data_IF_943562129629
#
_entry.id   IF_943562129629
#
_cell.length_a   1.000
_cell.length_b   1.000
_cell.length_c   1.000
_cell.angle_alpha   90.00
_cell.angle_beta   90.00
_cell.angle_gamma   90.00
#
_symmetry.space_group_name_H-M   'P 1'
#
loop_
_entity.id
_entity.type
_entity.pdbx_description
1 polymer ?
#
# COMPACT_ATOMS: atom_id res chain seq x y z
N UNK A 1 -51.13 -11.74 77.65
CA UNK A 1 -50.30 -10.60 77.50
C UNK A 1 -49.01 -11.16 76.24
N UNK A 2 -48.80 -12.58 76.17
CA UNK A 2 -47.87 -12.79 74.82
C UNK A 2 -48.41 -13.27 73.45
N UNK A 3 -50.32 -13.07 73.37
CA UNK A 3 -50.82 -12.92 72.35
C UNK A 3 -50.87 -11.16 71.50
N UNK A 4 -50.72 -10.45 72.33
CA UNK A 4 -50.70 -8.86 71.95
C UNK A 4 -49.55 -8.41 71.44
N UNK A 5 -48.61 -9.31 71.86
CA UNK A 5 -46.98 -8.81 71.16
C UNK A 5 -47.15 -9.65 69.96
N UNK A 6 -47.42 -10.63 69.07
CA UNK A 6 -47.67 -11.25 67.89
C UNK A 6 -48.10 -10.68 67.13
N UNK A 7 -49.08 -9.85 67.58
CA UNK A 7 -50.33 -9.06 66.93
C UNK A 7 -49.58 -7.52 66.35
N UNK A 8 -49.06 -7.08 67.31
CA UNK A 8 -48.16 -6.11 67.21
C UNK A 8 -46.83 -5.79 66.09
N UNK A 9 -46.39 -7.14 66.37
CA UNK A 9 -44.98 -7.63 65.11
C UNK A 9 -45.55 -8.23 63.96
N UNK A 10 -46.66 -8.58 63.55
CA UNK A 10 -47.69 -8.53 62.56
C UNK A 10 -48.03 -7.33 61.47
N UNK A 11 -48.45 -6.52 62.32
CA UNK A 11 -48.70 -5.02 61.79
C UNK A 11 -47.23 -4.69 61.24
N UNK A 12 -45.98 -4.27 62.07
CA UNK A 12 -44.84 -4.40 62.04
C UNK A 12 -44.50 -4.87 60.34
N UNK A 13 -45.15 -5.85 60.06
CA UNK A 13 -44.17 -6.48 58.41
C UNK A 13 -44.92 -6.07 57.77
N UNK A 14 -46.25 -5.68 57.08
CA UNK A 14 -47.21 -4.70 56.72
C UNK A 14 -46.79 -3.39 55.92
N UNK A 15 -45.85 -2.97 56.44
CA UNK A 15 -45.26 -1.77 55.76
C UNK A 15 -44.35 -1.37 55.20
N UNK A 16 -44.32 -2.16 54.36
CA UNK A 16 -42.39 -2.14 53.95
C UNK A 16 -42.70 -3.19 52.05
N UNK A 17 -44.08 -2.58 51.77
CA UNK A 17 -44.14 -2.80 50.19
C UNK A 17 -44.73 -2.02 49.59
N UNK A 18 -44.54 -0.88 50.18
CA UNK A 18 -45.15 0.35 48.91
C UNK A 18 -43.40 1.12 48.73
N UNK A 19 -42.76 0.92 48.09
CA UNK A 19 -41.78 1.17 47.43
C UNK A 19 -42.63 1.54 45.69
N UNK A 20 -43.07 3.03 45.48
CA UNK A 20 -43.45 3.47 44.13
C UNK A 20 -41.82 3.37 43.18
N UNK A 21 -42.06 1.97 42.71
CA UNK A 21 -40.94 2.40 41.62
C UNK A 21 -41.74 3.44 40.57
N UNK A 22 -41.47 4.57 40.57
CA UNK A 22 -41.17 5.46 39.65
C UNK A 22 -40.29 4.91 38.47
N UNK A 23 -41.08 4.29 37.39
CA UNK A 23 -40.54 4.10 36.17
C UNK A 23 -40.42 5.22 35.27
N UNK A 24 -39.24 6.05 36.11
CA UNK A 24 -38.17 6.70 35.15
C UNK A 24 -38.12 6.09 34.23
N UNK A 25 -38.88 6.43 32.59
CA UNK A 25 -38.87 6.03 31.42
C UNK A 25 -37.39 7.26 31.22
N UNK A 26 -36.28 6.64 31.47
CA UNK A 26 -34.93 7.18 31.09
C UNK A 26 -35.04 7.26 29.56
N UNK A 27 -35.49 8.15 28.72
CA UNK A 27 -35.16 8.24 27.15
C UNK A 27 -34.33 8.23 27.40
N UNK A 28 -32.93 6.87 27.40
CA UNK A 28 -31.93 6.97 26.78
C UNK A 28 -31.85 7.56 25.55
N UNK A 29 -31.97 8.91 25.40
CA UNK A 29 -31.56 9.99 23.77
C UNK A 29 -29.80 8.80 23.82
N UNK A 30 -29.63 7.77 22.92
CA UNK A 30 -28.73 6.74 22.71
C UNK A 30 -27.90 8.30 21.64
N UNK A 31 -27.38 8.47 22.92
CA UNK A 31 -26.08 9.99 22.50
C UNK A 31 -25.02 9.18 21.16
N UNK A 32 -25.58 9.70 20.15
CA UNK A 32 -25.00 8.87 18.75
C UNK A 32 -23.46 9.80 19.16
N UNK A 33 -22.62 9.28 19.84
CA UNK A 33 -21.05 9.65 19.75
C UNK A 33 -21.01 9.81 18.11
N UNK A 34 -20.42 10.64 17.90
CA UNK A 34 -19.81 11.10 16.69
C UNK A 34 -18.59 10.15 16.46
N UNK A 35 -18.42 8.85 16.07
CA UNK A 35 -17.25 8.13 15.58
C UNK A 35 -16.30 8.34 14.44
N UNK A 36 -16.75 9.60 14.18
CA UNK A 36 -15.71 10.16 12.73
C UNK A 36 -14.50 10.11 13.48
N UNK A 37 -14.60 11.64 14.20
CA UNK A 37 -13.41 11.97 14.81
C UNK A 37 -12.53 10.79 15.21
N UNK A 38 -12.61 10.24 15.94
CA UNK A 38 -12.34 9.06 16.11
C UNK A 38 -11.36 8.20 15.73
N UNK A 39 -11.89 7.40 14.14
CA UNK A 39 -11.78 7.08 13.71
C UNK A 39 -10.50 7.69 12.52
N UNK A 40 -10.79 8.91 12.46
CA UNK A 40 -9.65 9.86 11.80
C UNK A 40 -8.52 9.90 12.18
N UNK A 41 -8.43 10.03 13.56
CA UNK A 41 -7.44 10.06 14.78
C UNK A 41 -6.71 8.95 14.44
N UNK A 42 -7.25 7.59 14.51
CA UNK A 42 -6.94 6.33 14.51
C UNK A 42 -6.23 6.19 13.45
N UNK A 43 -6.63 6.28 12.22
CA UNK A 43 -6.45 6.34 10.69
C UNK A 43 -5.14 7.54 10.81
N UNK A 44 -5.10 8.11 11.01
CA UNK A 44 -3.91 9.02 10.80
C UNK A 44 -2.71 9.25 12.20
N UNK A 45 -2.74 8.38 12.94
CA UNK A 45 -1.67 7.69 14.11
C UNK A 45 -1.14 6.66 13.13
N UNK A 46 -1.29 6.04 11.85
CA UNK A 46 -0.77 5.00 11.26
C UNK A 46 0.59 5.73 10.43
N UNK A 47 -0.24 7.35 9.87
CA UNK A 47 0.93 8.19 8.77
C UNK A 47 0.75 7.33 7.36
N UNK A 48 1.14 5.98 7.46
CA UNK A 48 1.43 5.37 6.10
C UNK A 48 1.00 3.74 6.68
N UNK A 49 0.06 3.49 5.73
CA UNK A 49 -0.43 1.65 5.77
C UNK A 49 0.91 1.07 4.64
N UNK A 50 1.81 0.73 5.30
CA UNK A 50 2.28 -0.54 4.08
C UNK A 50 1.49 -1.84 3.81
N UNK A 51 1.01 -1.31 2.71
CA UNK A 51 -0.21 -2.60 2.06
C UNK A 51 0.47 -4.06 1.38
N UNK A 52 1.27 -3.94 0.51
CA UNK A 52 2.13 -4.59 -0.10
C UNK A 52 3.42 -4.94 -0.35
N UNK A 53 4.49 -5.56 -0.88
CA UNK A 53 5.68 -5.85 -0.80
C UNK A 53 5.64 -6.65 -1.39
N UNK A 54 6.90 -6.36 -2.97
CA UNK A 54 6.87 -6.84 -4.04
C UNK A 54 8.38 -7.31 -4.24
N UNK A 55 9.20 -8.44 -4.51
CA UNK A 55 10.55 -8.61 -4.38
C UNK A 55 10.37 -9.11 -6.13
N UNK A 56 11.47 -8.63 -7.19
CA UNK A 56 11.41 -8.74 -8.36
C UNK A 56 12.57 -9.08 -8.90
N UNK A 57 12.88 -10.01 -9.07
CA UNK A 57 14.23 -10.86 -9.67
C UNK A 57 13.98 -10.50 -11.63
N UNK A 58 14.96 -9.55 -11.49
CA UNK A 58 15.17 -9.18 -12.94
C UNK A 58 16.31 -9.28 -13.95
N UNK A 59 17.06 -10.06 -15.16
CA UNK A 59 17.92 -10.41 -15.92
C UNK A 59 17.82 -8.96 -16.25
N UNK A 60 18.91 -8.21 -16.52
CA UNK A 60 19.14 -7.06 -17.59
C UNK A 60 20.24 -8.00 -18.49
N UNK A 61 20.26 -7.67 -19.74
CA UNK A 61 20.57 -8.07 -20.64
C UNK A 61 21.03 -7.01 -21.54
N UNK A 62 22.63 -7.16 -22.18
CA UNK A 62 23.11 -6.09 -22.80
C UNK A 62 23.91 -6.75 -24.29
N UNK A 63 23.58 -6.33 -25.44
CA UNK A 63 24.69 -7.16 -26.53
C UNK A 63 25.12 -6.07 -27.11
N UNK A 64 26.68 -5.79 -26.96
CA UNK A 64 27.45 -4.59 -27.35
C UNK A 64 28.11 -5.24 -28.90
N UNK A 65 27.51 -4.92 -30.38
CA UNK A 65 28.81 -5.09 -31.32
C UNK A 65 29.00 -4.23 -31.90
N UNK A 66 30.54 -4.23 -32.67
CA UNK A 66 31.08 -3.70 -33.42
C UNK A 66 30.96 -3.57 -34.87
N UNK A 67 30.32 -2.33 -35.39
CA UNK A 67 29.78 -2.30 -36.94
C UNK A 67 30.71 -1.31 -37.75
N UNK A 68 31.05 -1.71 -38.61
CA UNK A 68 32.12 -0.96 -39.74
C UNK A 68 30.92 -0.58 -40.37
N UNK A 69 30.62 0.88 -40.80
CA UNK A 69 30.33 1.39 -41.25
C UNK A 69 30.70 2.46 -42.55
N UNK A 70 30.72 2.30 -43.50
CA UNK A 70 31.20 3.12 -44.80
C UNK A 70 30.81 3.30 -46.11
N UNK A 71 30.89 3.91 -46.92
CA UNK A 71 30.60 4.21 -48.09
C UNK A 71 32.21 3.85 -49.17
N UNK A 72 31.61 2.62 -50.25
CA UNK A 72 32.78 2.55 -50.84
C UNK A 72 32.44 2.05 -52.48
N UNK A 73 32.62 3.24 -53.58
CA UNK A 73 31.82 2.94 -54.69
C UNK A 73 30.93 3.77 -55.29
N UNK A 74 30.20 4.37 -53.90
CA UNK A 74 28.72 4.62 -54.04
C UNK A 74 27.54 4.15 -53.42
N UNK A 75 28.12 2.74 -52.74
CA UNK A 75 27.02 2.38 -51.99
C UNK A 75 27.46 2.29 -50.31
N UNK A 76 26.58 1.88 -49.98
CA UNK A 76 26.64 1.81 -48.22
C UNK A 76 26.75 0.80 -47.53
N UNK A 77 27.95 0.43 -46.84
CA UNK A 77 28.22 -1.03 -46.30
C UNK A 77 28.04 -0.52 -44.72
N UNK A 78 27.03 -2.09 -44.02
CA UNK A 78 27.11 -1.92 -42.81
C UNK A 78 27.62 -3.13 -42.10
N UNK A 79 28.60 -3.71 -41.84
CA UNK A 79 28.72 -5.16 -41.50
C UNK A 79 29.48 -5.26 -40.04
N UNK A 80 28.68 -6.29 -39.36
CA UNK A 80 29.44 -6.48 -37.90
C UNK A 80 30.30 -7.26 -38.25
N UNK A 81 31.67 -7.34 -37.08
CA UNK A 81 32.82 -7.51 -37.00
C UNK A 81 32.43 -8.97 -36.13
N UNK A 82 32.67 -9.89 -36.56
CA UNK A 82 32.12 -11.15 -35.63
C UNK A 82 32.86 -11.43 -34.36
N UNK A 83 34.70 -10.80 -34.45
CA UNK A 83 35.35 -11.27 -33.05
C UNK A 83 35.31 -9.50 -32.28
N UNK A 84 34.13 -8.31 -32.61
CA UNK A 84 33.95 -7.28 -31.70
C UNK A 84 32.74 -7.78 -30.89
N UNK A 85 32.11 -8.52 -31.13
CA UNK A 85 31.16 -8.90 -29.76
C UNK A 85 31.15 -8.85 -28.32
N UNK A 86 30.13 -7.97 -27.89
CA UNK A 86 30.14 -8.45 -25.94
C UNK A 86 29.19 -8.41 -25.53
N UNK A 87 28.79 -9.42 -24.88
CA UNK A 87 27.08 -9.74 -23.81
C UNK A 87 27.41 -9.78 -22.73
N UNK A 88 26.25 -9.35 -22.01
CA UNK A 88 26.26 -8.92 -20.64
C UNK A 88 25.14 -9.90 -19.99
N UNK A 89 24.58 -10.36 -18.85
CA UNK A 89 23.10 -10.51 -18.49
C UNK A 89 23.71 -10.29 -16.97
N UNK A 90 22.97 -9.59 -16.65
CA UNK A 90 23.56 -9.07 -14.98
C UNK A 90 21.80 -9.40 -13.86
N UNK A 91 21.65 -10.20 -13.68
CA UNK A 91 20.79 -10.39 -12.36
C UNK A 91 20.83 -9.58 -10.94
N UNK A 92 19.46 -8.90 -11.38
CA UNK A 92 19.26 -7.88 -10.34
C UNK A 92 18.17 -8.19 -9.65
N UNK A 93 18.41 -7.94 -8.28
CA UNK A 93 16.96 -7.85 -7.43
C UNK A 93 16.49 -6.94 -7.05
N UNK A 94 15.33 -6.72 -6.95
CA UNK A 94 14.76 -5.68 -6.46
C UNK A 94 13.20 -5.46 -5.38
N UNK A 95 12.99 -5.17 -4.42
CA UNK A 95 11.86 -5.04 -3.90
C UNK A 95 11.09 -3.41 -3.72
N UNK A 96 10.00 -3.67 -4.23
CA UNK A 96 8.56 -2.52 -4.20
C UNK A 96 7.96 -2.82 -3.08
N UNK A 97 7.43 -1.49 -2.36
CA UNK A 97 6.39 -1.28 -1.07
C UNK A 97 5.34 -0.59 -1.68
N UNK A 98 4.13 -0.96 -1.81
CA UNK A 98 3.06 0.45 -1.54
C UNK A 98 2.57 0.50 -0.80
N UNK A 99 2.14 1.85 -0.38
CA UNK A 99 1.77 2.12 0.90
C UNK A 99 0.57 3.35 0.64
N UNK A 100 -0.13 3.31 1.23
CA UNK A 100 -1.26 4.60 1.29
C UNK A 100 -0.75 5.68 2.22
N UNK A 101 -0.73 6.63 1.93
CA UNK A 101 -0.49 7.53 2.52
C UNK A 101 -1.30 8.76 3.78
N UNK A 102 -1.27 8.91 4.38
CA UNK A 102 -2.30 9.49 5.69
C UNK A 102 -2.19 10.72 5.80
N UNK A 103 -1.14 11.20 5.17
CA UNK A 103 -1.02 12.98 6.04
C UNK A 103 -1.99 13.90 5.69
N UNK A 104 -2.84 14.07 4.90
CA UNK A 104 -3.81 14.82 4.21
C UNK A 104 -5.38 14.16 4.43
N UNK A 105 -5.13 13.31 5.06
CA UNK A 105 -6.78 12.18 5.54
C UNK A 105 -7.26 12.77 6.75
N UNK A 106 -8.47 13.16 6.35
CA UNK A 106 -9.45 13.87 7.09
C UNK A 106 -10.93 13.43 7.48
N UNK A 107 -11.74 13.89 8.04
CA UNK A 107 -13.12 13.97 8.09
C UNK A 107 -13.56 13.90 6.49
N UNK A 108 -13.35 14.65 5.72
CA UNK A 108 -13.76 15.05 4.89
C UNK A 108 -13.43 13.85 3.70
N UNK A 109 -12.55 13.12 4.43
CA UNK A 109 -12.59 11.70 3.33
C UNK A 109 -13.89 10.28 4.31
N UNK A 110 -14.88 10.86 4.48
CA UNK A 110 -15.60 9.77 5.30
C UNK A 110 -16.89 10.48 4.95
N UNK A 111 -17.36 9.65 4.40
CA UNK A 111 -19.43 10.06 4.03
C UNK A 111 -20.11 9.05 4.96
N UNK A 112 -20.89 9.70 5.62
CA UNK A 112 -21.75 8.72 6.56
C UNK A 112 -23.42 8.95 6.18
N UNK A 113 -24.03 7.95 5.83
CA UNK A 113 -25.81 7.89 5.28
C UNK A 113 -26.52 6.88 6.12
N UNK A 114 -26.66 7.59 7.31
CA UNK A 114 -27.29 6.83 8.56
C UNK A 114 -26.43 5.89 9.10
N UNK A 115 -26.99 4.11 8.60
CA UNK A 115 -26.06 2.99 9.67
C UNK A 115 -24.27 3.05 7.83
N UNK A 116 -24.78 3.42 6.93
CA UNK A 116 -23.34 3.29 5.75
C UNK A 116 -22.37 4.44 6.13
N UNK A 117 -20.79 3.78 5.89
CA UNK A 117 -19.76 4.69 5.88
C UNK A 117 -19.34 3.80 4.60
N UNK A 118 -19.00 5.57 4.17
CA UNK A 118 -18.03 5.61 3.02
C UNK A 118 -16.73 6.19 3.08
N UNK A 119 -15.70 5.40 3.21
CA UNK A 119 -14.42 6.38 3.13
C UNK A 119 -13.42 5.96 1.88
N UNK A 120 -13.32 7.25 1.90
CA UNK A 120 -12.24 7.91 0.72
C UNK A 120 -11.25 7.98 0.67
N UNK A 121 -10.16 6.95 0.12
CA UNK A 121 -8.90 6.94 0.43
C UNK A 121 -7.77 7.30 -0.41
N UNK A 122 -7.05 8.12 -0.21
CA UNK A 122 -5.36 8.37 -0.98
C UNK A 122 -5.40 6.99 -2.10
N UNK A 123 -4.92 7.26 -3.09
CA UNK A 123 -4.26 6.26 -4.04
C UNK A 123 -3.20 5.31 -3.56
N UNK A 124 -2.72 4.39 -3.58
CA UNK A 124 -1.95 3.54 -3.07
C UNK A 124 -0.22 4.94 -4.06
N UNK A 125 0.72 4.31 -3.18
CA UNK A 125 1.97 5.00 -3.88
C UNK A 125 3.41 3.91 -3.83
N UNK A 126 3.82 4.00 -4.67
CA UNK A 126 4.92 2.97 -4.59
C UNK A 126 6.17 3.02 -4.76
N UNK A 127 7.10 2.91 -4.07
CA UNK A 127 8.63 3.11 -3.53
C UNK A 127 9.33 2.09 -3.77
N UNK A 128 10.67 2.38 -4.99
CA UNK A 128 11.63 0.93 -4.80
C UNK A 128 12.42 1.50 -3.18
N UNK A 129 12.40 0.35 -2.75
CA UNK A 129 12.89 0.35 -1.20
C UNK A 129 14.10 -0.27 -1.37
N UNK A 130 14.54 -0.89 -2.20
CA UNK A 130 16.15 -1.61 -2.20
C UNK A 130 16.26 -1.95 -3.69
N UNK A 131 17.58 -2.12 -4.67
CA UNK A 131 17.92 -2.59 -5.81
C UNK A 131 19.40 -2.77 -5.65
N UNK A 132 19.23 -4.30 -5.99
CA UNK A 132 20.83 -5.22 -5.76
C UNK A 132 21.20 -5.91 -7.02
N UNK A 133 22.31 -5.50 -7.63
CA UNK A 133 22.97 -6.52 -8.63
C UNK A 133 23.46 -7.68 -7.52
N UNK A 134 23.19 -8.70 -8.75
CA UNK A 134 24.19 -10.02 -7.78
C UNK A 134 25.33 -9.93 -9.10
N UNK A 135 26.78 -9.44 -8.15
CA UNK A 135 27.85 -9.59 -9.34
C UNK A 135 28.56 -10.84 -9.39
N UNK A 136 28.15 -11.62 -8.14
CA UNK A 136 28.47 -13.26 -8.16
C UNK A 136 27.83 -13.90 -9.61
N UNK A 137 26.54 -13.52 -9.50
CA UNK A 137 25.98 -14.20 -11.13
C UNK A 137 26.28 -13.37 -12.29
N UNK A 138 26.35 -12.25 -12.41
CA UNK A 138 26.73 -11.64 -13.65
C UNK A 138 27.62 -12.80 -14.46
N UNK A 139 26.77 -12.78 -16.16
CA UNK A 139 27.99 -13.51 -17.12
C UNK A 139 28.23 -12.64 -18.11
N UNK A 140 29.33 -13.26 -18.65
CA UNK A 140 29.88 -12.14 -19.77
C UNK A 140 30.22 -13.01 -20.64
N UNK A 141 30.39 -12.66 -22.24
CA UNK A 141 30.49 -12.31 -23.21
C UNK A 141 31.93 -11.51 -23.79
N UNK A 142 33.17 -12.23 -24.07
CA UNK A 142 33.98 -10.84 -24.46
C UNK A 142 35.01 -11.24 -25.87
N UNK A 143 34.23 -10.38 -26.85
CA UNK A 143 34.95 -11.37 -28.03
C UNK A 143 36.50 -11.05 -27.78
N UNK A 144 37.72 -11.64 -28.90
CA UNK A 144 39.15 -11.50 -28.62
C UNK A 144 39.39 -9.89 -29.28
N UNK A 145 38.53 -9.29 -29.48
CA UNK A 145 39.37 -8.00 -29.93
C UNK A 145 38.80 -6.49 -28.83
N UNK A 146 37.86 -7.17 -27.78
CA UNK A 146 37.48 -6.15 -26.52
C UNK A 146 37.72 -6.35 -25.08
N UNK A 147 37.70 -5.66 -25.03
CA UNK A 147 37.62 -5.22 -23.01
C UNK A 147 36.37 -5.87 -22.62
N UNK A 148 37.05 -6.57 -21.14
CA UNK A 148 35.86 -6.34 -20.46
C UNK A 148 34.72 -5.35 -19.73
N UNK A 149 33.67 -5.28 -19.53
CA UNK A 149 33.02 -4.67 -19.13
C UNK A 149 33.49 -4.03 -17.93
N UNK A 150 33.47 -2.27 -17.71
CA UNK A 150 33.77 -1.19 -16.79
C UNK A 150 32.72 -1.11 -15.81
N UNK A 151 33.43 -1.01 -14.80
CA UNK A 151 32.14 -0.47 -13.50
C UNK A 151 31.08 0.04 -13.74
N UNK A 152 32.28 1.18 -15.26
CA UNK A 152 30.88 2.57 -15.21
C UNK A 152 29.30 1.94 -16.48
N UNK A 153 29.73 0.83 -17.34
CA UNK A 153 28.70 0.26 -17.77
C UNK A 153 28.14 -0.63 -17.03
N UNK A 154 29.14 -1.40 -16.11
CA UNK A 154 27.57 -2.20 -15.09
C UNK A 154 26.71 -1.07 -14.05
N UNK A 155 27.18 0.11 -13.43
CA UNK A 155 26.38 1.19 -13.25
C UNK A 155 25.38 1.88 -14.25
N UNK A 156 25.68 1.85 -15.23
CA UNK A 156 24.51 2.50 -16.07
C UNK A 156 23.55 1.54 -16.47
N UNK A 157 23.50 0.07 -16.34
CA UNK A 157 22.85 -1.35 -16.89
C UNK A 157 21.97 -1.45 -15.24
N UNK A 158 22.64 -1.09 -14.34
CA UNK A 158 21.95 -1.33 -13.06
C UNK A 158 20.88 -0.02 -13.16
N UNK A 159 21.24 1.35 -13.79
CA UNK A 159 19.98 2.22 -13.49
C UNK A 159 18.80 1.65 -14.63
N UNK A 160 19.39 1.36 -15.69
CA UNK A 160 18.81 0.88 -17.15
C UNK A 160 17.68 -0.16 -17.04
N UNK A 161 18.50 -0.94 -15.39
CA UNK A 161 17.12 -2.02 -15.25
C UNK A 161 16.16 -1.86 -14.16
N UNK A 162 17.18 -0.81 -13.66
CA UNK A 162 16.40 -0.06 -12.12
C UNK A 162 14.73 0.77 -13.08
N UNK A 163 15.01 1.74 -14.06
CA UNK A 163 14.42 2.14 -14.84
C UNK A 163 12.94 1.61 -15.12
N UNK A 164 13.63 0.25 -16.31
CA UNK A 164 12.78 -0.96 -16.52
C UNK A 164 11.86 -1.42 -15.43
N UNK A 165 12.12 -1.42 -14.75
CA UNK A 165 11.38 -2.17 -13.49
C UNK A 165 10.70 -1.43 -12.96
N UNK A 166 10.72 0.17 -12.36
CA UNK A 166 9.55 1.07 -12.51
C UNK A 166 8.62 1.96 -13.05
N UNK A 167 9.18 1.65 -14.86
CA UNK A 167 8.51 2.02 -16.20
C UNK A 167 7.71 0.57 -16.13
N UNK A 168 7.16 -0.68 -15.65
CA UNK A 168 6.37 -1.81 -15.82
C UNK A 168 6.03 -1.72 -14.06
N UNK A 169 5.79 -1.05 -13.28
CA UNK A 169 5.11 -1.26 -12.21
C UNK A 169 3.35 -1.16 -12.93
N UNK A 170 2.69 -0.07 -13.69
CA UNK A 170 1.54 -0.03 -13.98
C UNK A 170 0.92 -1.37 -14.57
N UNK A 171 1.81 -2.59 -14.81
CA UNK A 171 1.43 -3.66 -15.47
C UNK A 171 1.85 -4.53 -14.49
N UNK A 172 2.22 -4.85 -13.17
CA UNK A 172 2.31 -5.92 -12.03
C UNK A 172 1.06 -5.76 -11.57
N UNK A 173 0.01 -4.87 -11.56
CA UNK A 173 -1.10 -4.73 -10.81
C UNK A 173 -0.92 -4.84 -8.98
N UNK A 174 0.05 -4.18 -8.76
CA UNK A 174 0.29 -3.69 -7.19
C UNK A 174 -0.02 -2.27 -7.14
N UNK A 175 -1.14 -1.40 -7.82
CA UNK A 175 -1.90 -0.83 -7.04
C UNK A 175 -3.25 -1.32 -6.76
N UNK A 176 -4.01 -2.10 -7.39
CA UNK A 176 -4.82 -2.71 -7.33
C UNK A 176 -4.78 -3.97 -6.23
N UNK A 177 -3.67 -4.98 -6.12
CA UNK A 177 -3.13 -5.34 -5.30
C UNK A 177 -2.85 -4.94 -3.17
N UNK A 178 -2.48 -3.78 -3.73
CA UNK A 178 -2.96 -2.64 -2.23
C UNK A 178 -3.91 -1.87 -2.30
N UNK A 179 -4.55 -1.81 -2.82
CA UNK A 179 -6.22 -1.35 -2.47
C UNK A 179 -6.92 -2.19 -2.07
N UNK A 180 -6.78 -3.66 -2.38
CA UNK A 180 -7.43 -4.55 -2.06
C UNK A 180 -7.05 -4.83 -0.56
N UNK A 181 -5.86 -4.51 -0.42
CA UNK A 181 -4.67 -5.03 1.41
C UNK A 181 -5.48 -3.97 2.13
N UNK A 182 -5.24 -3.03 1.59
CA UNK A 182 -5.98 -1.73 2.20
C UNK A 182 -7.18 -1.58 3.34
N UNK A 183 -8.51 -2.57 2.15
CA UNK A 183 -9.88 -2.54 2.29
C UNK A 183 -9.39 -3.70 3.63
N UNK A 184 -9.06 -4.79 3.53
CA UNK A 184 -8.84 -5.90 4.18
C UNK A 184 -8.09 -5.45 5.81
N UNK A 185 -7.37 -5.01 5.98
CA UNK A 185 -6.80 -4.05 6.97
C UNK A 185 -7.95 -3.04 7.97
N UNK A 186 -8.22 -1.99 6.90
CA UNK A 186 -9.20 -0.82 7.40
C UNK A 186 -10.66 -1.14 8.14
N UNK A 187 -11.43 -2.84 7.22
CA UNK A 187 -12.68 -3.20 7.37
C UNK A 187 -12.64 -3.30 9.04
N UNK A 188 -11.79 -4.64 8.96
CA UNK A 188 -11.99 -4.92 10.87
C UNK A 188 -11.84 -3.79 11.71
N UNK A 189 -11.28 -2.87 11.06
CA UNK A 189 -10.48 -1.84 13.16
C UNK A 189 -12.09 -0.88 12.78
N UNK A 190 -12.91 -0.58 11.59
CA UNK A 190 -14.25 0.32 11.37
C UNK A 190 -15.04 -0.99 11.96
N UNK A 191 -15.21 -1.93 11.39
CA UNK A 191 -16.39 -2.80 12.76
C UNK A 191 -16.13 -2.92 13.63
N UNK A 192 -14.98 -2.72 14.57
CA UNK A 192 -14.47 -2.82 16.22
C UNK A 192 -15.02 -1.54 16.52
N UNK A 193 -15.34 -0.23 16.12
CA UNK A 193 -16.11 0.94 16.07
C UNK A 193 -17.31 0.95 15.85
N UNK A 194 -18.12 -0.39 16.18
CA UNK A 194 -19.77 -0.63 15.63
C UNK A 194 -20.28 -0.66 14.03
N UNK A 195 -19.49 -0.37 12.95
CA UNK A 195 -20.04 -0.69 12.11
C UNK A 195 -20.40 -2.49 11.38
N UNK A 196 -21.51 -2.59 10.94
CA UNK A 196 -21.33 -3.76 10.38
C UNK A 196 -20.70 -3.37 9.02
N UNK A 197 -19.96 -4.95 8.94
CA UNK A 197 -18.95 -5.25 7.36
C UNK A 197 -20.04 -4.95 6.09
N UNK A 198 -20.89 -4.89 5.93
CA UNK A 198 -21.58 -4.60 4.86
C UNK A 198 -22.58 -3.16 4.81
N UNK A 199 -21.88 -2.34 5.99
CA UNK A 199 -22.60 -1.09 5.81
C UNK A 199 -21.28 -0.12 5.46
N UNK A 200 -19.77 -0.55 5.03
CA UNK A 200 -18.28 -0.42 4.88
C UNK A 200 -17.96 -0.22 3.84
N UNK A 201 -18.00 1.22 2.82
CA UNK A 201 -17.54 0.95 1.78
C UNK A 201 -16.35 1.71 1.93
N UNK A 202 -15.09 1.38 1.06
CA UNK A 202 -13.91 1.76 0.82
C UNK A 202 -13.64 2.07 -0.15
N UNK A 203 -13.75 3.35 -0.63
CA UNK A 203 -13.30 3.74 -2.07
C UNK A 203 -11.86 4.34 -2.20
N UNK A 204 -11.26 4.86 -3.36
CA UNK A 204 -10.13 5.43 -4.09
C UNK A 204 -10.42 6.57 -5.03
N UNK A 205 -9.67 7.87 -4.61
CA UNK A 205 -9.45 8.92 -5.60
C UNK A 205 -9.18 7.89 -6.85
N UNK A 206 -9.69 8.46 -7.70
CA UNK A 206 -9.38 7.62 -9.58
C UNK A 206 -8.57 8.51 -10.51
N UNK A 207 -7.88 9.29 -9.22
CA UNK A 207 -7.16 10.53 -10.03
C UNK A 207 -5.53 10.08 -9.88
N UNK A 208 -5.17 9.00 -10.63
CA UNK A 208 -3.37 8.67 -11.22
C UNK A 208 -3.14 8.69 -12.00
N UNK A 209 -2.49 9.60 -13.14
CA UNK A 209 -1.79 9.86 -13.80
C UNK A 209 -1.01 8.77 -13.39
N UNK A 210 -0.24 7.64 -14.24
CA UNK A 210 0.87 6.43 -14.68
C UNK A 210 2.34 7.51 -14.15
N UNK A 211 1.94 8.84 -15.16
CA UNK A 211 3.29 9.52 -14.57
C UNK A 211 3.57 10.57 -13.19
N UNK A 212 2.84 10.30 -12.62
CA UNK A 212 3.08 10.91 -11.30
C UNK A 212 3.03 9.42 -9.79
N UNK A 213 3.14 8.24 -10.24
CA UNK A 213 3.73 7.49 -9.55
C UNK A 213 5.02 7.23 -9.93
N UNK A 214 5.36 7.25 -11.17
CA UNK A 214 6.74 7.06 -11.12
C UNK A 214 7.74 8.62 -10.75
N UNK A 215 7.23 9.68 -10.49
CA UNK A 215 7.87 10.89 -10.20
C UNK A 215 8.18 10.45 -8.84
N UNK A 216 6.81 10.47 -8.26
CA UNK A 216 7.14 10.15 -6.77
C UNK A 216 8.28 9.25 -6.30
N UNK A 217 8.81 8.07 -7.49
CA UNK A 217 9.43 7.08 -6.87
C UNK A 217 11.08 8.09 -7.00
N UNK A 218 10.99 8.76 -7.94
CA UNK A 218 12.54 9.34 -8.56
C UNK A 218 12.85 10.82 -7.25
N UNK A 219 12.22 10.83 -7.16
CA UNK A 219 12.34 12.36 -6.19
C UNK A 219 12.76 12.29 -4.68
N UNK A 220 13.19 10.81 -4.02
CA UNK A 220 13.56 10.94 -2.73
C UNK A 220 14.94 10.14 -3.07
N UNK A 221 16.04 10.13 -3.87
CA UNK A 221 17.17 9.81 -3.84
C UNK A 221 18.36 10.69 -4.39
#
# INVERSE_FOLDING_TARGET
>A
MKLFLYFFLLIGAISVTASCSSEQTENTEAVVTDTVPSLVMQIQKTSRLYTTEYHIHKIVTHDDVVRLKGNFLSKDFDVELPLGERKIAIPMDATLKAYIDFADFSEKNIERHGDNITILLPDPKITLTSSKINQKEIKEYVGLTRSHFTDKELTNYEQQGRKAILNNIPNMGLIQAAQENAARVLVPMITQMGYQEENITIAFRKNLSIQQLINSSIEKQ
#
